data_IF_857086943714
#
_entry.id   IF_857086943714
#
_cell.length_a   1.000
_cell.length_b   1.000
_cell.length_c   1.000
_cell.angle_alpha   90.00
_cell.angle_beta   90.00
_cell.angle_gamma   90.00
#
_symmetry.space_group_name_H-M   'P 1'
#
loop_
_entity.id
_entity.type
_entity.pdbx_description
1 polymer ?
#
# COMPACT_ATOMS: atom_id res chain seq x y z
N UNK A 1 12.68 4.44 -20.17
CA UNK A 1 11.92 4.04 -21.46
C UNK A 1 11.95 2.91 -20.99
N UNK A 2 13.23 2.16 -21.38
CA UNK A 2 13.03 0.40 -21.47
C UNK A 2 11.56 -0.13 -20.18
N UNK A 3 11.89 0.69 -18.82
CA UNK A 3 10.95 -0.41 -17.61
C UNK A 3 9.85 0.21 -18.06
N UNK A 4 9.34 0.94 -18.79
CA UNK A 4 7.49 1.45 -18.54
C UNK A 4 7.06 0.20 -19.68
N UNK A 5 7.76 -0.30 -20.46
CA UNK A 5 7.09 -1.55 -21.11
C UNK A 5 7.17 -2.68 -20.53
N UNK A 6 8.45 -3.02 -19.86
CA UNK A 6 8.16 -4.02 -18.83
C UNK A 6 6.70 -4.28 -18.15
N UNK A 7 6.89 -2.88 -17.57
CA UNK A 7 6.01 -2.52 -16.34
C UNK A 7 4.30 -3.08 -16.84
N UNK A 8 4.04 -2.50 -18.37
CA UNK A 8 2.86 -2.97 -18.80
C UNK A 8 2.98 -4.26 -18.89
N UNK A 9 3.91 -4.55 -19.63
CA UNK A 9 3.66 -6.44 -19.64
C UNK A 9 3.02 -7.39 -18.69
N UNK A 10 4.06 -6.97 -17.38
CA UNK A 10 3.59 -7.29 -15.86
C UNK A 10 2.49 -6.70 -15.52
N UNK A 11 2.16 -5.66 -16.19
CA UNK A 11 0.69 -5.28 -15.03
C UNK A 11 -0.52 -6.25 -15.16
N UNK A 12 -1.36 -7.27 -15.93
CA UNK A 12 -1.86 -7.76 -15.63
C UNK A 12 -1.72 -9.16 -14.82
N UNK A 13 -0.64 -9.28 -14.38
CA UNK A 13 -0.01 -10.62 -13.92
C UNK A 13 -0.34 -9.90 -12.20
N UNK A 14 -0.85 -8.72 -11.58
CA UNK A 14 -0.73 -7.87 -10.40
C UNK A 14 -2.28 -8.12 -10.10
N UNK A 15 -2.62 -8.81 -8.80
CA UNK A 15 -3.78 -8.26 -8.56
C UNK A 15 -3.83 -6.92 -8.41
N UNK A 16 -5.09 -6.09 -8.58
CA UNK A 16 -5.38 -4.83 -8.73
C UNK A 16 -6.84 -4.28 -7.42
N UNK A 17 -5.86 -3.55 -6.02
CA UNK A 17 -6.97 -3.05 -5.33
C UNK A 17 -8.01 -1.98 -5.79
N UNK A 18 -9.40 -1.99 -5.93
CA UNK A 18 -10.29 -1.21 -6.59
C UNK A 18 -10.59 -0.05 -5.52
N UNK A 19 -9.73 1.13 -5.52
CA UNK A 19 -10.67 2.18 -4.54
C UNK A 19 -12.02 2.13 -5.11
N UNK A 20 -12.31 2.31 -3.69
CA UNK A 20 -14.09 2.44 -3.14
C UNK A 20 -14.05 3.45 -1.92
N UNK A 21 -15.27 3.30 -1.15
CA UNK A 21 -15.80 4.92 -1.10
C UNK A 21 -14.97 4.47 0.52
N UNK A 22 -15.14 2.84 1.47
CA UNK A 22 -14.38 2.22 2.50
C UNK A 22 -13.04 2.68 2.52
N UNK A 23 -12.00 2.62 1.37
CA UNK A 23 -10.25 2.61 1.27
C UNK A 23 -10.36 4.09 1.43
N UNK A 24 -11.19 5.24 0.82
CA UNK A 24 -11.34 6.30 0.51
C UNK A 24 -11.49 7.03 2.04
N UNK A 25 -12.77 6.72 2.29
CA UNK A 25 -12.82 7.09 4.24
C UNK A 25 -11.71 6.80 5.23
N UNK A 26 -10.95 5.10 4.80
CA UNK A 26 -9.72 4.53 5.88
C UNK A 26 -8.51 5.44 5.49
N UNK A 27 -8.35 5.86 4.02
CA UNK A 27 -7.26 6.74 3.63
C UNK A 27 -7.11 8.27 4.62
N UNK A 28 -8.28 8.60 4.47
CA UNK A 28 -8.86 9.93 5.10
C UNK A 28 -8.35 9.79 6.76
N UNK A 29 -9.15 9.05 7.43
CA UNK A 29 -8.40 8.36 9.03
C UNK A 29 -6.83 8.44 8.92
N UNK A 30 -6.01 7.49 7.94
CA UNK A 30 -4.40 7.46 7.86
C UNK A 30 -4.31 8.41 8.11
N UNK A 31 -4.53 9.75 7.13
CA UNK A 31 -4.06 11.24 6.76
C UNK A 31 -3.66 11.75 8.12
N UNK A 32 -4.67 11.79 8.87
CA UNK A 32 -4.47 12.63 10.49
C UNK A 32 -4.15 11.81 11.54
N UNK A 33 -4.09 10.45 11.38
CA UNK A 33 -2.77 9.92 12.09
C UNK A 33 -1.49 9.88 11.61
N UNK A 34 -0.98 10.14 10.54
CA UNK A 34 0.06 9.49 10.01
C UNK A 34 0.56 10.76 8.58
N UNK A 35 0.01 11.61 9.30
CA UNK A 35 0.48 13.26 8.33
C UNK A 35 1.42 13.00 7.45
N UNK A 36 1.02 12.49 6.09
CA UNK A 36 2.23 12.11 4.91
C UNK A 36 1.22 12.00 3.30
N UNK A 37 1.80 12.10 2.42
CA UNK A 37 1.38 12.63 1.18
C UNK A 37 -0.04 11.80 0.90
N UNK A 38 -1.15 12.10 0.77
CA UNK A 38 -2.12 11.44 0.46
C UNK A 38 -2.22 10.26 0.11
N UNK A 39 -1.46 10.15 -1.75
CA UNK A 39 -1.05 8.32 -1.91
C UNK A 39 -0.62 7.57 -1.00
N UNK A 40 0.31 8.19 -0.33
CA UNK A 40 0.59 7.09 0.67
C UNK A 40 -0.15 6.58 1.77
N UNK A 41 -1.24 7.41 1.79
CA UNK A 41 -2.44 7.15 3.17
C UNK A 41 -3.63 6.15 2.35
N UNK A 42 -3.69 6.52 0.70
CA UNK A 42 -4.46 5.84 -0.25
C UNK A 42 -3.68 4.20 0.05
N UNK A 43 -2.27 4.18 -0.60
CA UNK A 43 -1.58 2.56 -0.48
C UNK A 43 -1.87 2.41 0.84
N UNK A 44 -1.52 2.95 2.22
CA UNK A 44 -1.46 2.43 3.41
C UNK A 44 -3.27 1.97 3.58
N UNK A 45 -4.02 2.20 3.07
CA UNK A 45 -5.52 2.18 3.46
C UNK A 45 -5.85 0.86 2.60
N UNK A 46 -5.51 0.38 1.35
CA UNK A 46 -5.64 -0.29 0.38
C UNK A 46 -4.64 -1.50 1.06
N UNK A 47 -3.65 -1.79 1.26
CA UNK A 47 -2.53 -2.62 1.90
C UNK A 47 -3.75 -3.09 3.50
N UNK A 48 -4.05 -2.63 4.46
CA UNK A 48 -5.02 -2.95 5.58
C UNK A 48 -6.20 -3.48 4.94
N UNK A 49 -6.92 -2.89 4.07
CA UNK A 49 -8.09 -3.45 3.30
C UNK A 49 -7.77 -5.29 2.96
N UNK A 50 -6.71 -4.86 2.41
CA UNK A 50 -6.69 -6.30 1.87
C UNK A 50 -5.94 -7.20 3.06
N UNK A 51 -5.50 -7.09 3.91
CA UNK A 51 -5.03 -7.99 5.13
C UNK A 51 -6.11 -8.35 5.46
N UNK A 52 -7.47 -7.30 5.91
CA UNK A 52 -8.52 -7.48 6.36
C UNK A 52 -9.38 -8.45 5.47
N UNK A 53 -9.15 -8.62 4.21
CA UNK A 53 -9.79 -9.70 3.50
C UNK A 53 -8.99 -11.05 3.10
N UNK A 54 -7.73 -11.12 3.36
CA UNK A 54 -6.86 -12.14 2.86
C UNK A 54 -7.08 -13.23 4.42
N UNK A 55 -6.97 -13.98 4.19
CA UNK A 55 -6.88 -15.46 5.15
C UNK A 55 -5.55 -15.50 5.29
N UNK A 56 -4.55 -14.87 4.68
CA UNK A 56 -3.43 -15.27 4.55
C UNK A 56 -2.74 -14.20 5.04
N UNK A 57 -1.43 -14.09 6.20
CA UNK A 57 -0.15 -13.40 6.01
C UNK A 57 0.13 -12.27 4.66
N UNK A 58 0.08 -11.24 4.81
CA UNK A 58 0.58 -10.32 3.74
C UNK A 58 1.70 -9.24 4.34
N UNK A 59 2.72 -8.99 3.47
CA UNK A 59 3.95 -8.01 3.40
C UNK A 59 3.77 -7.00 2.44
N UNK A 60 3.87 -5.73 3.17
CA UNK A 60 3.90 -4.16 2.18
C UNK A 60 5.63 -4.54 2.06
N UNK A 61 5.82 -4.12 0.95
CA UNK A 61 6.76 -4.10 0.34
C UNK A 61 7.29 -2.24 -0.42
N UNK A 62 8.00 -1.57 0.24
CA UNK A 62 7.84 -0.35 0.04
C UNK A 62 10.14 -0.04 -0.18
N UNK A 63 10.43 0.75 -1.12
CA UNK A 63 11.68 1.47 -0.40
C UNK A 63 11.58 3.03 0.36
N UNK A 64 10.16 3.67 0.62
CA UNK A 64 10.12 4.43 1.92
C UNK A 64 9.69 4.37 3.09
N UNK A 65 10.88 4.37 4.26
CA UNK A 65 11.04 4.00 5.16
C UNK A 65 10.04 4.81 6.10
N UNK A 66 9.53 6.03 5.71
CA UNK A 66 8.50 6.21 6.88
C UNK A 66 7.22 6.15 6.48
N UNK A 67 7.02 5.16 5.05
CA UNK A 67 5.64 4.62 4.86
C UNK A 67 5.82 3.48 6.05
N UNK A 68 7.13 2.44 5.44
CA UNK A 68 7.23 1.47 6.09
C UNK A 68 6.80 1.71 7.92
N UNK A 69 7.30 2.51 8.28
CA UNK A 69 6.67 2.89 9.65
C UNK A 69 5.58 3.16 9.88
N UNK A 70 4.30 4.11 9.29
CA UNK A 70 3.42 3.96 9.19
C UNK A 70 2.50 2.48 9.56
N UNK A 71 2.69 2.27 8.19
CA UNK A 71 2.62 0.07 8.06
C UNK A 71 2.75 -0.45 9.43
N UNK A 72 3.78 -0.08 9.64
CA UNK A 72 3.97 -0.99 11.11
C UNK A 72 3.18 -0.62 12.44
N UNK A 73 2.98 1.26 12.04
CA UNK A 73 1.93 1.37 13.41
C UNK A 73 0.43 0.86 13.21
N UNK A 74 -0.26 0.38 11.72
CA UNK A 74 -1.06 -0.09 11.54
C UNK A 74 -1.10 -1.45 11.61
N UNK A 75 -0.19 -1.93 11.94
CA UNK A 75 0.17 -3.55 12.30
C UNK A 75 0.11 -4.50 11.18
N UNK A 76 0.85 -4.10 9.90
CA UNK A 76 1.11 -4.63 8.92
C UNK A 76 2.66 -5.19 9.01
N UNK A 77 2.76 -6.20 8.47
CA UNK A 77 4.23 -7.09 8.19
C UNK A 77 4.96 -6.25 7.06
N UNK A 78 6.38 -5.72 7.30
CA UNK A 78 6.93 -4.95 6.60
C UNK A 78 8.25 -5.40 5.92
N UNK A 79 8.50 -4.96 4.67
CA UNK A 79 10.20 -5.46 4.01
C UNK A 79 10.47 -4.07 3.00
N UNK A 80 11.57 -4.04 3.48
CA UNK A 80 12.48 -2.53 3.03
C UNK A 80 13.36 -3.16 1.70
N UNK A 81 12.90 -2.85 0.93
CA UNK A 81 13.88 -2.63 -0.48
C UNK A 81 14.84 -1.90 -0.69
N UNK A 82 15.94 -2.30 -0.79
CA UNK A 82 17.17 -1.35 -1.32
C UNK A 82 17.05 -0.64 -2.81
N UNK A 83 16.80 0.72 -2.70
CA UNK A 83 16.89 1.60 -3.82
C UNK A 83 18.49 1.34 -5.08
#
# INVERSE_FOLDING_TARGET
MKSFVVFLQEWPAYVRINLDDSILERSRTLLERHPRHTLDAIHLASAIELQDQLQEPSVMISADAQLLRAAMAEHLETKRIPL
#
